data_IF_644236654623
#
_entry.id   IF_644236654623
#
_cell.length_a   1.000
_cell.length_b   1.000
_cell.length_c   1.000
_cell.angle_alpha   90.00
_cell.angle_beta   90.00
_cell.angle_gamma   90.00
#
_symmetry.space_group_name_H-M   'P 1'
#
loop_
_entity.id
_entity.type
_entity.pdbx_description
1 polymer ?
#
# COMPACT_ATOMS: atom_id res chain seq x y z
N UNK A 1 -3.37 -13.68 8.62
CA UNK A 1 -3.00 -12.28 9.10
C UNK A 1 -3.39 -11.10 8.21
N UNK A 2 -3.16 -9.82 7.61
CA UNK A 2 -3.52 -8.77 7.04
C UNK A 2 -4.56 -9.14 6.03
N UNK A 3 -4.76 -9.66 5.42
CA UNK A 3 -6.23 -10.23 4.83
C UNK A 3 -7.63 -10.45 5.78
N UNK A 4 -7.50 -11.21 6.46
CA UNK A 4 -8.35 -11.77 7.24
C UNK A 4 -8.93 -10.57 7.89
N UNK A 5 -7.79 -9.53 8.34
CA UNK A 5 -8.02 -8.74 9.41
C UNK A 5 -8.64 -7.27 8.76
N UNK A 6 -8.18 -6.85 7.18
CA UNK A 6 -9.23 -6.25 6.59
C UNK A 6 -10.53 -6.81 6.19
N UNK A 7 -10.47 -8.01 5.95
CA UNK A 7 -12.01 -9.11 5.66
C UNK A 7 -12.95 -8.88 6.83
N UNK A 8 -12.38 -8.39 7.99
CA UNK A 8 -13.44 -9.31 9.19
C UNK A 8 -13.37 -7.55 9.55
N UNK A 9 -13.29 -6.33 8.93
CA UNK A 9 -13.73 -4.71 9.55
C UNK A 9 -14.81 -4.75 8.75
N UNK A 10 -16.16 -4.50 9.54
CA UNK A 10 -17.21 -3.93 8.84
C UNK A 10 -17.32 -2.43 8.12
N UNK A 11 -17.97 -2.59 6.61
CA UNK A 11 -18.01 -1.47 5.64
C UNK A 11 -16.58 -1.52 5.15
N UNK A 12 -15.65 -2.42 4.98
CA UNK A 12 -14.75 -2.15 4.20
C UNK A 12 -14.25 -3.60 3.15
N UNK A 13 -14.42 -3.40 1.95
CA UNK A 13 -14.54 -4.03 0.93
C UNK A 13 -13.22 -4.74 0.72
N UNK A 14 -13.01 -5.87 0.90
CA UNK A 14 -11.46 -6.28 0.37
C UNK A 14 -11.41 -6.51 -1.21
N UNK A 15 -10.40 -6.01 -1.75
CA UNK A 15 -10.06 -6.29 -3.40
C UNK A 15 -8.44 -6.48 -3.20
N UNK A 16 -8.49 -7.61 -4.05
CA UNK A 16 -6.85 -7.81 -4.29
C UNK A 16 -6.01 -7.36 -5.51
N UNK A 17 -4.89 -6.76 -5.98
CA UNK A 17 -4.18 -6.39 -6.98
C UNK A 17 -3.75 -7.29 -8.06
N UNK A 18 -3.88 -7.46 -9.06
CA UNK A 18 -3.52 -8.64 -10.11
C UNK A 18 -2.15 -9.71 -9.76
N UNK A 19 -0.58 -8.87 -9.37
CA UNK A 19 0.03 -9.82 -8.19
C UNK A 19 -0.07 -9.85 -6.99
N UNK A 20 -0.06 -11.01 -6.36
CA UNK A 20 -0.61 -10.75 -5.01
C UNK A 20 0.89 -12.18 -4.59
N UNK A 21 0.78 -12.35 -3.33
CA UNK A 21 1.85 -13.73 -2.69
C UNK A 21 3.16 -13.64 -3.31
N UNK A 22 3.45 -14.87 -3.62
CA UNK A 22 4.84 -15.14 -4.07
C UNK A 22 5.23 -14.13 -5.48
N UNK A 23 3.95 -14.21 -6.55
CA UNK A 23 4.06 -12.67 -7.04
C UNK A 23 3.88 -11.72 -7.11
N UNK A 24 3.77 -10.86 -5.74
CA UNK A 24 3.80 -9.43 -5.35
C UNK A 24 4.92 -8.81 -5.56
N UNK A 25 5.11 -7.65 -6.50
CA UNK A 25 5.94 -6.84 -6.40
C UNK A 25 6.36 -5.95 -5.30
N UNK A 26 7.56 -6.00 -4.96
CA UNK A 26 8.55 -5.47 -3.90
C UNK A 26 8.09 -4.01 -4.16
N UNK A 27 7.64 -3.38 -3.08
CA UNK A 27 7.61 -1.74 -3.35
C UNK A 27 9.06 -1.17 -3.70
N UNK A 28 10.30 -1.87 -3.52
CA UNK A 28 11.84 -1.23 -3.97
C UNK A 28 12.21 -0.49 -2.78
N UNK A 29 11.40 -0.38 -1.74
CA UNK A 29 11.54 0.57 -0.47
C UNK A 29 13.09 -0.07 0.58
N UNK A 30 12.86 -1.55 0.69
CA UNK A 30 14.20 -1.92 1.33
C UNK A 30 15.71 -2.08 0.90
N UNK A 31 16.60 -2.77 1.69
CA UNK A 31 17.58 -3.12 1.13
C UNK A 31 18.97 -2.02 0.79
N UNK A 32 18.70 -0.97 1.09
CA UNK A 32 19.26 0.38 0.32
C UNK A 32 19.10 0.97 -0.73
N UNK A 33 18.30 0.29 -1.56
CA UNK A 33 17.49 0.66 -2.66
C UNK A 33 17.36 2.07 -2.34
N UNK A 34 16.45 2.65 -1.68
CA UNK A 34 16.10 4.01 -1.84
C UNK A 34 16.80 5.14 -1.43
N UNK A 35 17.95 4.89 -0.97
CA UNK A 35 19.45 5.47 -0.78
C UNK A 35 20.17 5.58 -1.40
N UNK A 36 20.79 4.07 -2.13
CA UNK A 36 21.42 4.10 -3.15
C UNK A 36 20.88 4.33 -4.48
N UNK A 37 19.32 4.06 -4.87
CA UNK A 37 19.10 4.31 -6.18
C UNK A 37 17.62 4.86 -5.94
N UNK A 38 17.44 5.82 -5.33
CA UNK A 38 15.82 6.79 -5.34
C UNK A 38 15.45 6.71 -6.39
N UNK A 39 15.62 7.24 -7.76
CA UNK A 39 14.87 7.18 -8.33
C UNK A 39 13.77 5.92 -9.35
N UNK A 40 14.96 4.99 -9.38
CA UNK A 40 14.42 3.10 -9.37
C UNK A 40 13.85 2.98 -8.28
N UNK A 41 13.64 2.92 -7.00
CA UNK A 41 13.00 2.94 -5.81
C UNK A 41 11.48 3.32 -5.91
N UNK A 42 11.31 5.03 -6.92
CA UNK A 42 9.87 5.42 -6.65
C UNK A 42 9.62 5.12 -7.83
N UNK A 43 10.30 4.66 -9.11
CA UNK A 43 10.36 4.30 -10.31
C UNK A 43 9.18 2.68 -9.93
N UNK A 44 9.91 1.78 -9.09
CA UNK A 44 9.12 0.54 -9.09
C UNK A 44 7.95 0.58 -8.47
N UNK A 45 7.70 1.36 -7.20
CA UNK A 45 6.68 1.43 -6.49
C UNK A 45 5.55 2.09 -7.54
N UNK A 46 5.95 2.99 -8.37
CA UNK A 46 4.97 3.57 -9.17
C UNK A 46 3.93 2.56 -9.96
N UNK A 47 4.95 1.49 -10.60
CA UNK A 47 4.25 -0.06 -11.15
C UNK A 47 3.06 -0.51 -9.90
N UNK A 48 3.48 -0.67 -8.88
CA UNK A 48 2.69 -0.95 -7.77
C UNK A 48 1.62 -0.51 -7.38
N UNK A 49 1.76 0.72 -7.38
CA UNK A 49 0.49 1.48 -7.49
C UNK A 49 -0.37 1.32 -8.55
N UNK A 50 -0.14 1.80 -9.87
CA UNK A 50 -0.42 1.21 -10.82
C UNK A 50 -1.53 -0.05 -10.59
N UNK A 51 -1.15 -1.03 -10.10
CA UNK A 51 -1.98 -2.38 -10.02
C UNK A 51 -3.10 -2.19 -8.83
N UNK A 52 -2.81 -1.48 -7.83
CA UNK A 52 -3.52 -1.20 -6.74
C UNK A 52 -4.63 -0.07 -7.34
N UNK A 53 -4.08 0.98 -8.61
CA UNK A 53 -5.24 1.31 -9.11
C UNK A 53 -6.33 1.19 -10.09
N UNK A 54 -5.73 -0.31 -10.83
CA UNK A 54 -6.78 -0.93 -11.33
C UNK A 54 -7.79 -1.76 -10.58
N UNK A 55 -7.64 -1.85 -9.10
CA UNK A 55 -8.59 -2.63 -8.65
C UNK A 55 -9.74 -1.62 -8.15
N UNK A 56 -9.71 -0.48 -8.44
CA UNK A 56 -10.40 0.59 -7.76
C UNK A 56 -10.72 0.49 -6.29
N UNK A 57 -10.00 -0.18 -5.70
CA UNK A 57 -10.13 0.62 -4.09
C UNK A 57 -9.50 1.79 -4.38
N UNK A 58 -10.44 2.80 -2.86
CA UNK A 58 -10.17 3.77 -2.82
C UNK A 58 -8.29 4.15 -1.86
N UNK A 59 -8.12 2.86 -0.93
CA UNK A 59 -7.06 2.99 -0.33
C UNK A 59 -6.47 1.51 -0.50
N UNK A 60 -4.96 1.65 -0.75
CA UNK A 60 -3.90 0.61 -0.58
C UNK A 60 -3.27 0.51 1.08
N UNK A 61 -3.56 -0.43 1.35
CA UNK A 61 -2.89 -0.78 2.58
C UNK A 61 -1.91 -1.77 2.97
N UNK A 62 -0.62 -1.25 3.96
CA UNK A 62 0.52 -1.90 4.00
C UNK A 62 1.06 -1.72 5.43
N UNK A 63 1.55 -3.01 5.75
CA UNK A 63 2.38 -2.73 7.67
C UNK A 63 3.20 -2.60 7.85
N UNK A 64 4.38 -2.10 6.51
CA UNK A 64 5.82 -2.05 6.03
C UNK A 64 5.94 -0.23 6.17
N UNK A 65 6.66 0.45 7.03
CA UNK A 65 6.93 1.64 6.81
C UNK A 65 7.53 2.34 5.68
N UNK A 66 8.65 1.55 5.27
CA UNK A 66 9.25 1.43 4.33
C UNK A 66 8.52 1.50 2.73
N UNK A 67 7.54 0.09 3.06
CA UNK A 67 6.48 0.32 1.63
C UNK A 67 5.31 1.56 1.87
N UNK A 68 5.17 2.16 2.79
CA UNK A 68 4.47 3.20 3.09
C UNK A 68 4.67 4.25 2.18
N UNK A 69 6.13 4.72 3.09
CA UNK A 69 7.22 5.78 2.19
C UNK A 69 7.07 5.34 0.79
N UNK A 70 7.41 4.75 0.47
CA UNK A 70 7.99 4.74 -0.89
C UNK A 70 7.19 4.12 -2.13
N UNK A 71 5.68 3.93 -1.90
CA UNK A 71 4.94 3.66 -2.56
C UNK A 71 4.19 5.32 -2.35
N UNK A 72 3.91 6.01 -1.99
CA UNK A 72 3.72 7.65 -1.77
C UNK A 72 4.26 7.90 -2.49
N UNK A 73 5.80 7.56 -3.06
CA UNK A 73 6.68 8.62 -3.39
C UNK A 73 6.17 7.80 -4.95
N UNK A 74 6.10 6.31 -5.33
CA UNK A 74 5.62 6.27 -6.37
C UNK A 74 4.47 6.69 -6.77
N UNK A 75 3.49 7.26 -5.96
CA UNK A 75 2.32 8.03 -6.09
C UNK A 75 2.68 8.83 -6.83
N UNK A 76 3.02 9.84 -6.22
CA UNK A 76 3.71 11.50 -6.37
C UNK A 76 4.61 11.62 -7.82
N UNK A 77 4.98 10.06 -8.31
CA UNK A 77 5.50 10.34 -9.85
C UNK A 77 4.99 9.71 -10.84
N UNK A 78 3.32 9.62 -10.29
CA UNK A 78 2.47 9.29 -11.42
C UNK A 78 1.26 9.94 -11.30
N UNK A 79 1.98 11.34 -10.58
CA UNK A 79 0.30 11.69 -9.82
C UNK A 79 -1.21 11.57 -9.68
N UNK A 80 -0.50 9.92 -9.02
CA UNK A 80 -1.84 9.20 -9.00
C UNK A 80 -2.34 9.95 -7.35
N UNK A 81 -3.75 10.42 -7.24
CA UNK A 81 -4.54 10.31 -5.60
C UNK A 81 -4.62 8.98 -5.03
N UNK A 82 -4.23 7.66 -5.35
CA UNK A 82 -4.24 6.63 -4.45
C UNK A 82 -3.80 6.55 -3.58
N UNK A 83 -4.45 6.73 -1.98
CA UNK A 83 -4.35 6.91 -0.61
C UNK A 83 -3.60 5.46 -0.30
N UNK A 84 -2.45 5.62 0.55
CA UNK A 84 -1.94 4.71 0.85
C UNK A 84 -1.86 4.80 2.28
N UNK A 85 -2.68 3.88 3.06
CA UNK A 85 -2.42 3.69 4.81
C UNK A 85 -1.66 2.47 5.48
N UNK A 86 -1.35 2.86 6.49
CA UNK A 86 -0.71 1.66 7.51
C UNK A 86 -2.10 0.94 8.02
N UNK A 87 -2.04 -0.34 8.20
CA UNK A 87 -3.04 -1.34 8.42
C UNK A 87 -3.72 -0.56 10.28
N UNK A 88 -2.67 -0.31 10.83
CA UNK A 88 -2.94 0.73 12.53
C UNK A 88 -3.62 1.70 12.29
N UNK A 89 -2.90 2.63 11.32
CA UNK A 89 -3.73 3.59 11.35
C UNK A 89 -5.30 3.41 10.81
N UNK A 90 -5.66 2.56 9.55
CA UNK A 90 -7.01 1.57 9.12
C UNK A 90 -7.96 1.39 10.40
N UNK A 91 -7.30 0.55 11.32
CA UNK A 91 -7.91 0.39 12.57
C UNK A 91 -8.12 1.10 13.68
N UNK A 92 -7.30 2.14 13.60
CA UNK A 92 -7.80 3.42 14.49
C UNK A 92 -8.76 4.48 13.82
N UNK A 93 -8.84 4.03 12.51
CA UNK A 93 -10.39 4.83 11.91
C UNK A 93 -11.23 3.99 12.09
N UNK A 94 -11.44 3.19 12.27
CA UNK A 94 -12.75 2.12 12.48
C UNK A 94 -12.87 0.50 13.52
N UNK A 95 -11.85 1.29 15.14
CA UNK A 95 -12.62 1.32 16.53
C UNK A 95 -13.37 2.29 16.99
N UNK A 96 -14.29 1.93 17.22
CA UNK A 96 -14.85 2.93 18.02
C UNK A 96 -14.09 3.14 19.48
N UNK A 97 -14.17 4.68 19.46
CA UNK A 97 -13.09 5.28 20.66
C UNK A 97 -14.45 4.45 21.95
N UNK A 98 -13.41 4.18 22.75
CA UNK A 98 -14.04 3.22 23.95
C UNK A 98 -14.67 4.87 24.84
N UNK A 99 -16.13 4.25 25.03
CA UNK A 99 -17.25 5.04 26.22
C UNK A 99 -16.04 5.16 27.50
#
# INVERSE_FOLDING_TARGET
IPRELLQAIPGVEFTEMERIRDNSYCCGGGGGVMTGYGDWASKNASKRVEEGMRTGADKMVSICPFCHYNLNEGAKRINSEMKLVDLVELMDQVIAEPE
#
